data_IF_563725533823
#
_entry.id   IF_563725533823
#
_cell.length_a   1.000
_cell.length_b   1.000
_cell.length_c   1.000
_cell.angle_alpha   90.00
_cell.angle_beta   90.00
_cell.angle_gamma   90.00
#
_symmetry.space_group_name_H-M   'P 1'
#
loop_
_entity.id
_entity.type
_entity.pdbx_description
1 polymer ?
#
# COMPACT_ATOMS: atom_id res chain seq x y z
N UNK A 1 -22.50 -2.81 -0.38
CA UNK A 1 -21.95 -3.25 -1.91
C UNK A 1 -22.59 -4.26 -2.03
N UNK A 2 -22.77 -4.58 -2.72
CA UNK A 2 -23.02 -6.41 -4.00
C UNK A 2 -21.55 -6.82 -4.49
N UNK A 3 -20.60 -7.47 -3.55
CA UNK A 3 -19.55 -7.72 -4.57
C UNK A 3 -19.86 -9.36 -4.72
N UNK A 4 -19.47 -9.39 -6.22
CA UNK A 4 -19.45 -10.94 -6.59
C UNK A 4 -18.45 -12.17 -5.97
N UNK A 5 -19.09 -13.67 -6.19
CA UNK A 5 -18.12 -14.16 -5.51
C UNK A 5 -16.82 -14.03 -6.16
N UNK A 6 -16.79 -14.17 -7.75
CA UNK A 6 -15.41 -13.95 -8.53
C UNK A 6 -14.58 -12.83 -8.00
N UNK A 7 -14.96 -11.79 -7.25
CA UNK A 7 -14.93 -10.51 -6.41
C UNK A 7 -14.16 -11.00 -5.13
N UNK A 8 -14.88 -11.38 -4.58
CA UNK A 8 -13.98 -12.21 -3.21
C UNK A 8 -12.84 -13.42 -3.59
N UNK A 9 -13.14 -13.93 -4.43
CA UNK A 9 -12.04 -14.31 -4.53
C UNK A 9 -10.62 -14.01 -5.14
N UNK A 10 -10.84 -13.13 -5.77
CA UNK A 10 -9.91 -12.14 -6.52
C UNK A 10 -9.27 -11.31 -5.40
N UNK A 11 -10.41 -11.05 -4.40
CA UNK A 11 -9.86 -9.69 -3.21
C UNK A 11 -9.14 -10.95 -2.39
N UNK A 12 -9.29 -12.09 -1.83
CA UNK A 12 -8.39 -13.22 -1.02
C UNK A 12 -7.11 -13.72 -1.70
N UNK A 13 -7.31 -13.82 -3.38
CA UNK A 13 -6.02 -14.07 -3.73
C UNK A 13 -5.16 -12.32 -3.54
N UNK A 14 -5.44 -11.47 -3.75
CA UNK A 14 -4.36 -10.91 -3.63
C UNK A 14 -3.90 -10.01 -2.14
N UNK A 15 -4.71 -10.66 -1.28
CA UNK A 15 -4.46 -10.56 0.22
C UNK A 15 -3.43 -11.44 0.74
N UNK A 16 -3.63 -13.12 0.13
CA UNK A 16 -2.96 -14.09 0.29
C UNK A 16 -2.01 -13.70 -0.64
N UNK A 17 -1.69 -13.37 -1.55
CA UNK A 17 -0.47 -12.93 -2.52
C UNK A 17 0.46 -12.05 -1.60
N UNK A 18 -0.09 -10.84 -1.62
CA UNK A 18 0.57 -10.09 -0.67
C UNK A 18 1.25 -10.54 0.75
N UNK A 19 0.85 -11.10 1.27
CA UNK A 19 1.03 -11.73 2.49
C UNK A 19 2.15 -12.79 2.32
N UNK A 20 2.07 -13.37 1.32
CA UNK A 20 3.12 -14.07 1.14
C UNK A 20 4.47 -13.77 0.28
N UNK A 21 4.64 -12.40 -0.58
CA UNK A 21 5.05 -11.98 -1.28
C UNK A 21 6.39 -10.95 0.36
N UNK A 22 5.31 -10.48 1.19
CA UNK A 22 6.10 -10.23 2.46
C UNK A 22 6.66 -10.70 3.13
N UNK A 23 6.38 -12.05 3.64
CA UNK A 23 7.17 -13.42 3.71
C UNK A 23 8.53 -13.45 3.24
N UNK A 24 8.36 -13.83 1.83
CA UNK A 24 9.40 -13.91 1.08
C UNK A 24 10.36 -13.29 1.37
N UNK A 25 10.24 -12.12 1.09
CA UNK A 25 11.17 -10.57 1.26
C UNK A 25 11.59 -10.92 2.67
N UNK A 26 11.22 -11.03 3.59
CA UNK A 26 11.83 -11.18 4.85
C UNK A 26 12.78 -11.96 5.05
N UNK A 27 12.13 -13.19 4.27
CA UNK A 27 13.31 -15.21 4.18
C UNK A 27 14.48 -14.15 3.52
N UNK A 28 14.46 -13.57 2.58
CA UNK A 28 15.63 -12.90 1.37
C UNK A 28 16.27 -12.01 2.38
N UNK A 29 15.68 -11.10 3.05
CA UNK A 29 16.73 -10.38 4.30
C UNK A 29 17.27 -11.29 5.04
N UNK A 30 16.77 -11.62 5.99
CA UNK A 30 17.36 -13.07 7.11
C UNK A 30 18.07 -13.74 6.13
N UNK A 31 18.16 -14.64 4.82
CA UNK A 31 19.48 -14.68 3.95
C UNK A 31 21.16 -13.72 2.97
N UNK A 32 20.59 -12.59 3.65
CA UNK A 32 21.26 -11.44 3.08
C UNK A 32 21.28 -11.47 1.30
N UNK A 33 20.32 -11.91 1.14
CA UNK A 33 19.84 -11.37 -0.23
C UNK A 33 19.03 -10.32 -0.52
N UNK A 34 18.66 -9.38 0.16
CA UNK A 34 18.36 -7.75 0.11
C UNK A 34 19.31 -7.38 0.24
N UNK A 35 19.28 -5.99 -0.63
CA UNK A 35 20.64 -5.19 -0.33
C UNK A 35 20.41 -4.51 0.63
N UNK A 36 18.67 -3.68 0.39
CA UNK A 36 18.19 -2.23 1.21
C UNK A 36 17.31 -2.94 2.69
N UNK A 37 16.63 -2.08 3.11
CA UNK A 37 16.06 -2.57 3.74
C UNK A 37 14.87 -3.20 2.94
N UNK A 38 14.02 -4.29 4.52
CA UNK A 38 12.64 -4.65 3.82
C UNK A 38 11.61 -4.36 5.10
N UNK A 39 10.20 -3.58 4.53
CA UNK A 39 9.73 -3.06 5.69
C UNK A 39 8.28 -3.42 5.01
N UNK A 40 7.94 -4.26 6.29
CA UNK A 40 6.66 -5.37 6.09
C UNK A 40 5.40 -4.86 6.19
N UNK A 41 4.16 -4.95 5.17
CA UNK A 41 2.84 -4.56 5.34
C UNK A 41 1.85 -5.64 6.25
N UNK A 42 2.66 -6.34 6.93
CA UNK A 42 2.12 -7.53 7.40
C UNK A 42 0.94 -7.16 8.72
N UNK A 43 -0.19 -7.45 8.72
CA UNK A 43 -1.47 -6.80 9.90
C UNK A 43 -2.05 -5.69 8.82
N UNK A 44 -1.38 -4.83 7.24
CA UNK A 44 -2.30 -4.03 7.05
C UNK A 44 -2.76 -3.99 5.70
N UNK A 45 -2.30 -5.49 5.01
CA UNK A 45 -2.84 -6.06 3.76
C UNK A 45 -4.16 -5.81 3.08
N UNK A 46 -5.37 -5.28 4.09
CA UNK A 46 -6.62 -5.31 3.82
C UNK A 46 -6.27 -3.88 2.97
N UNK A 47 -5.44 -2.53 3.96
CA UNK A 47 -5.73 -1.32 3.02
C UNK A 47 -4.83 -1.48 1.72
N UNK A 48 -3.92 -1.94 1.61
CA UNK A 48 -3.03 -1.81 0.48
C UNK A 48 -3.96 -2.60 -0.79
N UNK A 49 -4.36 -3.73 -0.68
CA UNK A 49 -4.98 -4.26 -1.72
C UNK A 49 -6.35 -4.02 -1.55
N UNK A 50 -7.41 -3.57 -0.87
CA UNK A 50 -8.68 -2.92 -0.52
C UNK A 50 -8.78 -1.86 -1.71
N UNK A 51 -8.01 -0.59 -1.10
CA UNK A 51 -7.83 0.61 -1.38
C UNK A 51 -7.77 0.83 -3.56
N UNK A 52 -6.52 -0.01 -3.75
CA UNK A 52 -6.16 -0.58 -5.08
C UNK A 52 -7.42 -0.84 -6.33
N UNK A 53 -8.17 -2.22 -5.47
CA UNK A 53 -8.97 -2.97 -5.60
C UNK A 53 -10.25 -1.79 -6.07
N UNK A 54 -10.55 -1.02 -4.83
CA UNK A 54 -11.49 -0.06 -5.39
C UNK A 54 -11.49 0.87 -6.97
N UNK A 55 -10.20 1.28 -7.09
CA UNK A 55 -9.86 2.44 -7.91
C UNK A 55 -10.08 1.83 -9.87
N UNK A 56 -10.56 2.33 -10.65
CA UNK A 56 -10.33 2.22 -12.04
C UNK A 56 -8.56 2.20 -12.11
N UNK A 57 -8.88 1.16 -13.54
CA UNK A 57 -7.24 0.72 -14.12
C UNK A 57 -6.77 2.42 -14.49
N UNK A 58 -7.41 3.18 -15.12
CA UNK A 58 -6.82 4.48 -15.65
C UNK A 58 -6.78 5.58 -14.44
N UNK A 59 -6.64 4.94 -13.13
CA UNK A 59 -6.60 6.08 -11.81
C UNK A 59 -4.69 5.65 -11.40
N UNK A 60 -5.05 6.60 -10.65
CA UNK A 60 -3.21 6.87 -10.34
C UNK A 60 -3.24 6.31 -8.73
N UNK A 61 -2.01 5.92 -8.17
CA UNK A 61 -1.86 5.30 -7.04
C UNK A 61 -0.53 6.00 -6.67
N UNK A 62 -0.19 6.65 -5.53
CA UNK A 62 1.32 6.86 -4.78
C UNK A 62 1.55 6.08 -3.70
N UNK A 63 1.81 4.35 -3.96
CA UNK A 63 2.12 3.87 -2.73
C UNK A 63 3.24 4.31 -1.87
N UNK A 64 3.35 4.06 -0.41
CA UNK A 64 4.05 3.61 0.19
C UNK A 64 5.10 2.73 0.24
N UNK A 65 6.06 2.25 0.91
CA UNK A 65 7.06 1.78 0.79
C UNK A 65 6.40 -0.25 1.18
N UNK A 66 5.41 0.26 1.90
CA UNK A 66 4.84 -0.95 2.75
C UNK A 66 3.35 -1.43 2.19
N UNK A 67 3.19 -0.64 0.80
CA UNK A 67 1.92 -1.33 0.23
C UNK A 67 2.05 -2.40 -1.30
N UNK A 68 3.17 -2.89 -0.96
CA UNK A 68 3.61 -4.40 -1.87
C UNK A 68 1.71 -4.61 -2.48
N UNK A 69 1.02 -4.73 -1.54
CA UNK A 69 -0.62 -5.16 -2.23
C UNK A 69 -0.97 -4.48 -2.83
N UNK A 70 -1.01 -3.64 -3.30
CA UNK A 70 -1.52 -1.96 -3.88
C UNK A 70 -1.26 -1.79 -5.49
N UNK A 71 0.15 -2.28 -5.53
CA UNK A 71 1.20 -2.79 -6.26
C UNK A 71 0.53 -3.97 -7.03
N UNK A 72 1.02 -4.83 -6.78
CA UNK A 72 0.05 -6.20 -6.92
C UNK A 72 -1.21 -6.09 -7.46
N UNK A 73 -2.39 -5.58 -6.95
CA UNK A 73 -3.48 -5.40 -7.68
C UNK A 73 -3.40 -4.21 -9.06
N UNK A 74 -2.42 -3.34 -9.06
CA UNK A 74 -2.26 -2.63 -10.57
C UNK A 74 -1.15 -3.71 -11.73
N UNK A 75 -0.91 -4.39 -11.39
CA UNK A 75 -0.12 -5.75 -12.44
C UNK A 75 1.18 -5.67 -12.17
N UNK A 76 1.41 -5.57 -11.33
CA UNK A 76 2.92 -5.78 -10.90
C UNK A 76 2.99 -7.28 -10.28
N UNK A 77 4.36 -8.47 -10.46
CA UNK A 77 4.32 -9.40 -10.57
C UNK A 77 5.19 -9.53 -9.13
N UNK A 78 5.32 -10.83 -8.35
CA UNK A 78 5.88 -10.50 -7.43
C UNK A 78 7.25 -10.30 -7.75
N UNK A 79 7.63 -11.10 -8.72
CA UNK A 79 9.26 -11.01 -9.46
C UNK A 79 9.63 -9.36 -9.45
N UNK A 80 8.96 -8.75 -9.69
CA UNK A 80 9.09 -7.33 -9.92
C UNK A 80 9.75 -6.99 -8.73
N UNK A 81 8.90 -6.88 -7.72
CA UNK A 81 9.54 -6.94 -6.33
C UNK A 81 10.75 -7.52 -5.57
N UNK A 82 10.85 -8.60 -6.01
CA UNK A 82 11.67 -9.65 -5.73
C UNK A 82 13.40 -9.30 -6.07
N UNK A 83 13.10 -8.74 -7.69
CA UNK A 83 14.49 -8.72 -8.68
C UNK A 83 14.82 -6.83 -7.95
N UNK A 84 14.12 -6.07 -7.63
CA UNK A 84 13.91 -4.70 -7.35
C UNK A 84 14.59 -4.87 -5.93
N UNK A 85 14.35 -5.63 -4.90
CA UNK A 85 14.92 -6.00 -3.43
C UNK A 85 15.97 -7.05 -3.65
N UNK A 86 16.11 -7.58 -4.84
CA UNK A 86 17.76 -8.19 -5.03
C UNK A 86 18.66 -7.53 -5.50
N UNK A 87 18.35 -5.85 -6.00
CA UNK A 87 19.21 -5.32 -7.18
C UNK A 87 19.73 -5.80 -8.26
N UNK A 88 18.64 -6.64 -9.19
CA UNK A 88 19.10 -7.35 -9.81
C UNK A 88 18.69 -6.45 -11.16
N UNK A 89 19.86 -6.75 -12.55
CA UNK A 89 19.63 -6.48 -13.46
C UNK A 89 18.30 -5.80 -13.98
N UNK A 90 17.49 -7.06 -14.22
CA UNK A 90 16.66 -7.35 -14.97
C UNK A 90 15.14 -6.63 -13.87
N UNK A 91 15.37 -6.14 -12.92
CA UNK A 91 14.35 -5.21 -11.92
C UNK A 91 14.02 -4.17 -12.77
N UNK A 92 12.81 -3.06 -11.87
CA UNK A 92 12.26 -2.31 -12.43
C UNK A 92 13.30 -0.91 -12.60
N UNK A 93 14.69 -0.66 -11.62
CA UNK A 93 15.34 -0.13 -12.00
C UNK A 93 16.36 -0.32 -12.30
N UNK A 94 16.62 -1.50 -13.13
CA UNK A 94 18.30 -1.89 -13.84
C UNK A 94 19.21 -2.74 -12.22
N UNK A 95 18.79 -2.73 -11.20
CA UNK A 95 19.35 -2.36 -10.30
C UNK A 95 20.19 -1.71 -9.31
N UNK A 96 19.69 -0.20 -9.82
CA UNK A 96 20.29 1.25 -9.52
C UNK A 96 19.39 1.17 -7.79
N UNK A 97 18.72 0.48 -7.86
CA UNK A 97 17.87 1.16 -6.52
C UNK A 97 17.46 0.01 -5.82
N UNK A 98 17.50 -0.77 -4.39
CA UNK A 98 17.23 -2.13 -4.04
C UNK A 98 16.03 -1.99 -2.98
N UNK A 99 15.00 -0.32 -2.77
CA UNK A 99 14.10 -0.47 -1.72
C UNK A 99 12.81 -0.36 -3.08
N UNK A 100 11.34 -0.18 -2.46
CA UNK A 100 10.32 -0.38 -3.17
C UNK A 100 10.21 1.15 -4.18
N UNK A 101 11.18 2.07 -4.90
CA UNK A 101 11.45 3.27 -5.14
C UNK A 101 11.20 2.79 -6.83
N UNK A 102 9.77 2.32 -7.12
CA UNK A 102 9.88 2.31 -8.61
C UNK A 102 8.27 2.42 -9.04
N UNK A 103 8.34 3.01 -10.27
CA UNK A 103 6.83 2.64 -10.70
C UNK A 103 6.76 2.81 -12.22
N UNK A 104 5.37 3.04 -12.89
CA UNK A 104 5.04 2.78 -13.93
C UNK A 104 4.18 3.83 -14.39
N UNK A 105 3.92 4.69 -15.22
CA UNK A 105 2.29 4.81 -15.40
C UNK A 105 1.10 4.29 -15.86
N UNK A 106 1.87 3.77 -16.84
CA UNK A 106 0.98 2.67 -17.77
C UNK A 106 0.24 1.75 -16.72
N UNK A 107 0.95 1.33 -15.81
CA UNK A 107 -0.09 0.96 -13.94
C UNK A 107 -0.52 2.04 -13.65
N UNK A 108 -0.89 3.18 -14.07
CA UNK A 108 -1.10 4.61 -12.84
C UNK A 108 -0.28 4.18 -11.66
N UNK A 109 1.17 3.73 -11.60
CA UNK A 109 1.66 3.55 -9.85
C UNK A 109 2.79 5.03 -9.93
N UNK A 110 2.40 5.66 -9.49
CA UNK A 110 3.61 6.91 -9.18
C UNK A 110 4.52 6.17 -7.79
N UNK A 111 6.21 6.20 -8.54
CA UNK A 111 6.97 5.72 -8.07
C UNK A 111 7.14 5.83 -5.95
N UNK A 112 6.72 4.94 -4.85
CA UNK A 112 7.12 5.27 -3.60
C UNK A 112 8.29 6.13 -3.51
N UNK A 113 8.81 7.44 -2.31
CA UNK A 113 9.43 7.33 -2.15
C UNK A 113 9.77 8.05 -0.50
N UNK A 114 10.76 7.82 -0.37
CA UNK A 114 11.12 8.16 1.19
C UNK A 114 11.20 9.05 2.26
N UNK A 115 10.92 10.16 1.66
CA UNK A 115 10.52 11.73 1.69
C UNK A 115 9.27 11.19 2.63
N UNK A 116 8.88 11.59 3.71
CA UNK A 116 7.46 11.14 4.62
C UNK A 116 6.99 12.14 4.16
N UNK A 117 5.33 12.17 3.82
CA UNK A 117 4.09 13.54 3.41
C UNK A 117 4.55 13.47 2.05
N UNK A 118 5.96 13.22 1.27
CA UNK A 118 5.83 14.26 -0.11
C UNK A 118 4.98 13.56 -0.97
N UNK A 119 4.82 12.26 -1.13
CA UNK A 119 3.43 11.87 -2.06
C UNK A 119 2.39 12.61 -2.02
N UNK A 120 1.78 13.15 -1.25
CA UNK A 120 0.69 14.02 -1.05
C UNK A 120 1.17 15.40 -1.88
N UNK A 121 1.80 16.13 -1.94
CA UNK A 121 1.84 16.82 -2.60
C UNK A 121 1.84 16.35 -4.41
N UNK A 122 2.33 15.53 -4.91
CA UNK A 122 2.86 15.03 -6.00
C UNK A 122 1.60 14.22 -6.59
N UNK A 123 0.87 13.44 -5.77
CA UNK A 123 -0.67 13.00 -6.03
C UNK A 123 -1.30 14.21 -6.31
N UNK A 124 -1.68 14.93 -5.39
CA UNK A 124 -2.63 16.27 -5.54
C UNK A 124 -1.80 17.00 -6.78
N UNK A 125 -0.57 16.93 -7.51
CA UNK A 125 -0.34 17.73 -9.10
C UNK A 125 -1.09 16.46 -9.72
N UNK A 126 -0.73 15.35 -9.66
CA UNK A 126 -1.51 14.47 -10.78
C UNK A 126 -3.01 14.86 -10.86
N UNK A 127 -3.54 15.26 -10.26
CA UNK A 127 -5.20 15.43 -9.71
C UNK A 127 -5.06 16.63 -10.14
N UNK A 128 -4.40 17.56 -10.22
CA UNK A 128 -4.29 18.57 -10.62
C UNK A 128 -4.31 18.35 -12.76
N UNK A 129 -3.30 18.01 -12.65
CA UNK A 129 -2.69 17.66 -14.08
C UNK A 129 -4.34 17.03 -14.64
N UNK A 130 -4.91 15.79 -14.16
CA UNK A 130 -6.15 15.12 -14.58
C UNK A 130 -7.36 16.36 -15.17
N UNK A 131 -7.30 16.92 -13.80
CA UNK A 131 -8.33 18.03 -13.95
C UNK A 131 -8.34 18.86 -14.90
N UNK A 132 -6.88 19.30 -15.15
CA UNK A 132 -6.88 20.74 -16.12
C UNK A 132 -7.24 19.58 -17.95
N UNK A 133 -6.58 18.55 -18.19
CA UNK A 133 -6.67 17.99 -19.00
C UNK A 133 -8.48 17.10 -19.05
N UNK A 134 -9.17 17.60 -18.15
CA UNK A 134 -10.26 16.85 -18.01
C UNK A 134 -10.39 15.52 -18.08
N UNK A 135 -9.96 14.72 -17.56
CA UNK A 135 -9.73 13.08 -18.00
C UNK A 135 -10.25 12.43 -16.68
N UNK A 136 -11.01 13.27 -15.51
CA UNK A 136 -11.78 12.32 -14.79
C UNK A 136 -11.39 11.14 -13.98
N UNK A 137 -9.78 11.43 -13.98
CA UNK A 137 -8.99 10.21 -13.23
C UNK A 137 -8.90 10.31 -11.73
N UNK A 138 -8.73 9.78 -10.75
CA UNK A 138 -8.73 9.78 -9.48
C UNK A 138 -7.11 9.92 -9.48
N UNK A 139 -6.53 10.54 -8.26
CA UNK A 139 -5.32 10.23 -7.96
C UNK A 139 -5.35 9.74 -6.28
N UNK A 140 -4.80 8.75 -5.74
CA UNK A 140 -4.95 8.15 -4.49
C UNK A 140 -3.52 8.41 -4.03
N UNK A 141 -3.41 8.79 -2.74
CA UNK A 141 -2.43 8.43 -1.96
C UNK A 141 -2.26 7.59 -0.54
N UNK A 142 -0.96 7.22 0.10
CA UNK A 142 -1.06 6.86 1.11
C UNK A 142 -0.19 7.49 1.92
N UNK A 143 -0.18 7.50 3.70
CA UNK A 143 0.63 8.35 4.23
C UNK A 143 0.26 7.34 5.85
N UNK A 144 1.64 7.30 6.40
CA UNK A 144 1.27 6.66 7.66
C UNK A 144 1.20 7.98 8.92
N UNK A 145 0.78 7.71 9.80
CA UNK A 145 0.04 8.15 10.97
C UNK A 145 1.33 9.34 11.13
N UNK A 146 2.58 9.01 11.75
CA UNK A 146 3.81 10.06 11.85
C UNK A 146 3.82 11.03 10.68
N UNK A 147 3.76 10.60 9.61
CA UNK A 147 3.86 12.25 8.55
C UNK A 147 3.05 12.23 8.26
N UNK A 148 1.76 12.18 8.86
CA UNK A 148 0.74 13.85 8.53
C UNK A 148 1.39 14.37 9.68
N UNK A 149 2.53 14.79 10.46
CA UNK A 149 2.72 15.90 11.22
C UNK A 149 3.80 16.82 10.48
N UNK A 150 4.24 16.29 8.79
CA UNK A 150 5.19 17.12 7.72
C UNK A 150 3.89 18.07 7.59
N UNK A 151 5.10 19.12 7.23
CA UNK A 151 4.46 20.50 6.66
C UNK A 151 3.78 20.05 5.33
N UNK A 152 4.58 19.31 4.43
CA UNK A 152 4.10 19.11 2.86
C UNK A 152 2.75 18.69 3.26
N UNK A 153 2.19 17.84 4.01
CA UNK A 153 1.29 17.24 4.30
C UNK A 153 0.15 18.10 4.33
N UNK A 154 0.12 18.87 5.01
CA UNK A 154 -0.66 20.59 5.52
C UNK A 154 -1.06 20.87 4.41
N UNK A 155 0.11 21.29 3.61
CA UNK A 155 -0.30 22.11 2.29
C UNK A 155 -0.46 21.89 1.39
N UNK A 156 -0.02 20.48 1.23
CA UNK A 156 -1.15 19.63 0.30
C UNK A 156 -2.37 18.94 0.24
N UNK A 157 -3.41 19.10 1.49
CA UNK A 157 -3.95 18.93 1.81
C UNK A 157 -4.99 20.21 1.66
N UNK A 158 -4.70 21.23 2.00
CA UNK A 158 -4.73 22.62 2.13
C UNK A 158 -5.10 22.86 0.15
N UNK A 159 -3.84 22.54 -0.65
CA UNK A 159 -3.66 23.38 -1.79
C UNK A 159 -4.68 22.18 -2.53
N UNK A 160 -5.30 20.97 -2.24
CA UNK A 160 -6.21 20.39 -3.01
C UNK A 160 -7.74 20.35 -2.82
N UNK A 161 -8.23 21.09 -1.22
CA UNK A 161 -9.06 21.58 -0.83
C UNK A 161 -9.81 22.56 -1.46
N UNK A 162 -8.66 23.70 -1.74
CA UNK A 162 -8.84 24.80 -2.60
C UNK A 162 -9.38 24.40 -4.09
N UNK A 163 -8.56 23.80 -4.74
CA UNK A 163 -9.04 23.49 -6.13
C UNK A 163 -9.73 22.42 -6.49
N UNK A 164 -10.56 21.72 -4.91
CA UNK A 164 -11.34 20.82 -5.37
C UNK A 164 -10.62 19.25 -6.29
N UNK A 165 -9.38 19.07 -5.98
CA UNK A 165 -8.81 18.25 -7.00
C UNK A 165 -9.76 16.51 -6.53
N UNK A 166 -9.58 15.83 -7.55
CA UNK A 166 -9.77 14.32 -7.26
C UNK A 166 -8.49 13.51 -6.52
N UNK A 167 -8.46 14.03 -5.65
CA UNK A 167 -7.85 13.18 -4.86
C UNK A 167 -8.04 12.20 -3.85
N UNK A 168 -8.31 11.16 -3.29
CA UNK A 168 -8.28 10.57 -2.08
C UNK A 168 -6.54 10.27 -1.06
N UNK A 169 -6.83 10.68 -0.02
CA UNK A 169 -5.57 10.36 1.08
C UNK A 169 -6.40 9.27 2.02
N UNK A 170 -5.09 8.08 1.94
CA UNK A 170 -5.34 6.88 2.77
C UNK A 170 -4.15 7.29 3.94
N UNK A 171 -4.65 7.40 5.23
CA UNK A 171 -4.03 7.39 6.36
C UNK A 171 -3.77 6.19 6.66
N UNK A 172 -2.68 5.44 6.88
CA UNK A 172 -2.62 4.41 7.93
C UNK A 172 -2.09 4.43 8.89
N UNK A 173 -2.84 4.21 9.84
CA UNK A 173 -2.76 4.67 11.12
C UNK A 173 -2.33 3.49 12.41
N UNK A 174 -1.13 2.98 11.66
CA UNK A 174 -0.92 1.42 12.22
C UNK A 174 -0.40 1.58 14.09
N UNK A 175 -0.19 2.73 14.39
CA UNK A 175 -0.12 3.07 15.79
C UNK A 175 1.14 3.56 16.06
N UNK A 176 2.12 3.49 15.36
CA UNK A 176 3.74 3.68 15.86
C UNK A 176 4.01 4.44 14.38
N UNK A 177 4.82 5.91 14.74
CA UNK A 177 6.01 6.46 13.80
C UNK A 177 7.01 6.00 14.01
N UNK A 178 7.77 4.70 13.31
CA UNK A 178 9.26 4.18 13.94
C UNK A 178 8.59 3.83 15.36
N UNK A 179 9.00 4.42 16.50
CA UNK A 179 9.11 3.76 17.66
C UNK A 179 8.21 4.58 18.51
N UNK A 180 7.91 5.98 17.70
CA UNK A 180 7.16 7.07 18.80
C UNK A 180 5.18 6.39 18.46
N UNK A 181 4.42 6.00 19.90
CA UNK A 181 3.19 6.18 19.34
C UNK A 181 2.28 7.16 19.03
N UNK A 182 1.20 7.13 18.32
CA UNK A 182 0.30 7.95 17.73
C UNK A 182 -0.06 8.54 18.52
N UNK A 183 -0.37 8.27 19.87
CA UNK A 183 -0.46 9.75 21.01
C UNK A 183 0.18 10.54 21.36
N UNK A 184 1.59 10.11 21.03
CA UNK A 184 2.77 11.06 21.91
C UNK A 184 3.22 11.83 20.13
N UNK A 185 2.22 11.98 19.12
CA UNK A 185 2.78 12.83 17.80
C UNK A 185 1.25 13.51 17.52
N UNK A 186 0.20 13.62 17.96
CA UNK A 186 -0.88 14.25 17.58
C UNK A 186 -2.08 14.21 18.72
N UNK A 187 -2.47 15.47 18.75
CA UNK A 187 -3.31 15.52 19.99
C UNK A 187 -4.55 15.53 20.20
N UNK A 188 -4.83 14.52 18.99
CA UNK A 188 -6.19 14.74 18.67
C UNK A 188 -6.07 12.66 18.34
N UNK A 189 -7.19 12.38 19.20
CA UNK A 189 -6.95 11.15 18.78
C UNK A 189 -7.52 10.13 17.60
N UNK A 190 -8.24 10.92 16.68
CA UNK A 190 -8.63 10.50 15.44
C UNK A 190 -7.92 11.47 14.28
N UNK A 191 -7.34 11.22 13.66
CA UNK A 191 -6.46 12.15 12.51
C UNK A 191 -7.09 12.47 11.59
N UNK A 192 -8.15 11.50 11.37
CA UNK A 192 -9.16 12.29 10.32
C UNK A 192 -9.72 12.98 10.69
N UNK A 193 -10.00 13.77 11.64
CA UNK A 193 -10.02 15.64 12.68
C UNK A 193 -9.42 16.43 12.17
N UNK A 194 -8.12 16.58 11.46
CA UNK A 194 -7.24 17.41 10.73
C UNK A 194 -7.89 17.36 9.28
N UNK A 195 -8.86 16.69 8.88
CA UNK A 195 -9.53 17.41 7.63
C UNK A 195 -10.66 18.36 7.52
N UNK A 196 -11.46 18.56 8.73
CA UNK A 196 -12.23 19.76 9.36
C UNK A 196 -11.40 20.69 8.75
N UNK A 197 -10.04 20.70 9.18
CA UNK A 197 -8.93 22.61 8.96
C UNK A 197 -9.29 22.27 7.49
N UNK A 198 -9.15 21.78 6.53
CA UNK A 198 -8.81 21.93 5.08
C UNK A 198 -10.58 21.77 4.65
N UNK A 199 -11.72 21.70 5.00
CA UNK A 199 -12.94 21.70 4.46
C UNK A 199 -12.82 19.99 3.79
N UNK A 200 -11.98 19.38 3.79
CA UNK A 200 -12.30 17.57 3.52
C UNK A 200 -13.38 17.32 4.03
N UNK A 201 -13.69 16.22 3.76
CA UNK A 201 -15.12 14.74 4.12
C UNK A 201 -13.94 14.15 4.41
N UNK A 202 -14.21 13.38 5.76
CA UNK A 202 -13.18 12.21 6.07
C UNK A 202 -14.14 11.30 6.58
N UNK A 203 -13.35 10.03 6.42
CA UNK A 203 -13.95 8.37 7.16
C UNK A 203 -13.20 7.83 8.09
N UNK A 204 -13.40 7.00 9.00
CA UNK A 204 -12.52 6.31 9.79
C UNK A 204 -13.52 4.91 9.25
N UNK A 205 -11.96 4.30 8.99
CA UNK A 205 -12.16 2.43 8.71
C UNK A 205 -11.57 1.89 9.59
N UNK A 206 -12.42 0.20 9.72
CA UNK A 206 -11.37 -0.48 10.37
C UNK A 206 -10.04 -0.89 8.97
N UNK A 207 -9.15 -0.86 8.99
CA UNK A 207 -8.20 -1.04 8.14
C UNK A 207 -7.81 -2.11 8.21
N UNK A 208 -8.24 -3.56 9.01
CA UNK A 208 -7.96 -4.82 9.12
C UNK A 208 -9.62 -5.65 8.44
N UNK A 209 -10.48 -4.17 7.82
CA UNK A 209 -11.48 -5.36 7.33
C UNK A 209 -11.79 -4.71 5.65
N UNK A 210 -11.24 -6.08 5.08
CA UNK A 210 -10.87 -5.15 3.19
C UNK A 210 -12.24 -4.67 2.93
N UNK A 211 -13.24 -5.09 2.76
CA UNK A 211 -14.71 -4.63 2.03
C UNK A 211 -14.96 -3.59 2.88
N UNK A 212 -14.61 -2.97 4.11
CA UNK A 212 -14.83 -1.45 4.65
C UNK A 212 -13.69 -0.80 4.15
N UNK A 213 -12.73 -0.81 3.61
CA UNK A 213 -11.35 -0.27 2.78
C UNK A 213 -12.33 -0.30 1.66
N UNK A 214 -12.65 -1.09 0.88
CA UNK A 214 -13.18 -1.09 -0.45
C UNK A 214 -14.02 -0.32 -0.45
N UNK A 215 -15.34 -0.52 0.20
CA UNK A 215 -16.23 0.92 0.07
C UNK A 215 -15.83 1.87 0.58
N UNK A 216 -15.39 2.37 1.43
CA UNK A 216 -14.86 3.80 1.85
C UNK A 216 -14.12 4.37 0.88
N UNK A 217 -12.91 3.57 -0.19
CA UNK A 217 -12.41 4.01 -1.02
C UNK A 217 -12.94 4.17 -2.42
N UNK A 218 -14.34 3.75 -2.70
CA UNK A 218 -14.83 3.52 -3.91
C UNK A 218 -15.98 4.92 -3.90
N UNK A 219 -16.54 5.14 -2.63
CA UNK A 219 -17.04 6.22 -2.38
C UNK A 219 -16.41 7.35 -2.46
N UNK A 220 -15.52 7.63 -1.74
CA UNK A 220 -14.33 9.02 -2.07
C UNK A 220 -14.12 8.75 -3.36
N UNK A 221 -13.75 7.53 -4.34
CA UNK A 221 -13.07 8.01 -5.69
C UNK A 221 -14.50 8.75 -6.47
N UNK A 222 -15.98 7.94 -6.36
CA UNK A 222 -16.73 8.31 -7.07
C UNK A 222 -17.19 9.48 -6.60
N UNK A 223 -16.97 10.47 -5.15
CA UNK A 223 -17.09 11.70 -4.93
C UNK A 223 -16.14 12.23 -5.63
N UNK A 224 -15.06 12.17 -6.00
CA UNK A 224 -13.67 12.20 -6.23
C UNK A 224 -13.98 12.97 -8.02
N UNK A 225 -14.75 12.02 -8.58
CA UNK A 225 -15.09 11.62 -10.27
C UNK A 225 -16.50 12.69 -10.57
N UNK A 226 -17.22 12.90 -9.36
CA UNK A 226 -18.38 14.06 -9.71
C UNK A 226 -17.54 15.39 -9.26
N UNK A 227 -16.52 15.47 -9.18
CA UNK A 227 -16.14 16.64 -8.40
C UNK A 227 -16.36 17.29 -7.24
N UNK A 228 -16.61 16.41 -6.13
CA UNK A 228 -16.97 16.84 -5.00
C UNK A 228 -15.65 17.24 -3.98
N UNK A 229 -14.30 17.18 -4.77
CA UNK A 229 -12.80 17.57 -4.12
C UNK A 229 -11.98 16.15 -3.65
N UNK A 230 -11.31 16.95 -2.97
CA UNK A 230 -10.57 15.51 -2.14
C UNK A 230 -11.58 15.06 -1.11
N UNK A 231 -10.81 13.66 -0.57
CA UNK A 231 -11.26 12.92 0.67
C UNK A 231 -10.44 12.33 1.48
N UNK A 232 -10.10 12.61 3.07
CA UNK A 232 -9.43 12.08 3.94
C UNK A 232 -9.72 10.32 4.48
N UNK A 233 -9.11 9.45 4.34
CA UNK A 233 -9.70 8.10 4.57
C UNK A 233 -8.56 7.96 5.86
N UNK A 234 -9.03 7.52 7.27
CA UNK A 234 -8.26 7.11 8.11
C UNK A 234 -8.54 5.18 8.64
N UNK A 235 -7.47 4.73 7.99
CA UNK A 235 -7.72 3.43 8.15
C UNK A 235 -6.76 2.71 9.38
N UNK A 236 -7.62 2.45 10.50
CA UNK A 236 -7.11 2.45 11.49
C UNK A 236 -6.30 0.72 11.88
N UNK A 237 -5.26 0.81 12.16
CA UNK A 237 -4.69 -0.94 11.63
C UNK A 237 -3.58 -0.89 12.52
N UNK A 238 -2.72 -2.08 12.53
CA UNK A 238 -1.55 -2.08 13.42
C UNK A 238 -0.33 -3.12 12.43
N UNK A 239 0.92 -2.31 12.85
CA UNK A 239 2.16 -2.76 12.54
C UNK A 239 2.60 -3.79 12.90
N UNK A 240 2.47 -4.90 12.51
CA UNK A 240 2.28 -6.46 13.49
C UNK A 240 3.89 -6.65 13.26
N UNK A 241 5.32 -6.31 12.96
CA UNK A 241 6.79 -6.06 13.12
C UNK A 241 6.83 -4.36 13.37
N UNK A 242 8.26 -4.80 13.57
CA UNK A 242 9.18 -3.37 13.76
C UNK A 242 8.78 -2.83 12.37
N UNK A 243 9.43 -1.78 12.44
CA UNK A 243 9.52 -0.72 11.25
C UNK A 243 10.20 -0.97 10.16
N UNK A 244 11.39 -2.00 10.46
CA UNK A 244 12.08 -2.56 9.11
C UNK A 244 12.44 -4.34 9.63
N UNK A 245 12.86 -5.10 8.97
CA UNK A 245 12.92 -6.57 9.17
C UNK A 245 13.95 -6.54 10.42
N UNK A 246 15.33 -5.19 11.01
CA UNK A 246 16.02 -5.01 11.79
C UNK A 246 15.99 -4.69 12.66
N UNK A 247 14.44 -4.04 13.11
CA UNK A 247 13.57 -3.52 14.11
C UNK A 247 12.89 -4.78 14.80
N UNK A 248 13.33 -5.07 16.25
CA UNK A 248 12.56 -6.16 17.31
C UNK A 248 11.75 -5.89 17.71
N UNK A 249 10.80 -4.23 17.96
CA UNK A 249 10.06 -3.80 18.02
C UNK A 249 9.69 -3.94 19.53
N UNK A 250 10.63 -3.48 20.27
CA UNK A 250 10.98 -4.02 22.08
C UNK A 250 10.19 -2.60 22.83
N UNK A 251 9.65 -1.14 21.71
CA UNK A 251 9.00 -0.26 22.44
C UNK A 251 7.62 -0.81 22.61
N UNK A 252 6.99 -2.09 21.55
CA UNK A 252 5.61 -1.90 21.37
C UNK A 252 4.98 -3.05 22.21
N UNK A 253 3.87 -2.75 23.56
CA UNK A 253 3.81 -3.69 24.41
C UNK A 253 3.23 -4.87 23.88
N UNK A 254 3.48 -6.04 24.61
CA UNK A 254 3.45 -7.47 23.44
C UNK A 254 2.09 -7.73 23.85
N UNK A 255 1.40 -7.47 24.41
CA UNK A 255 -0.11 -8.04 25.00
C UNK A 255 -0.89 -7.29 23.41
N UNK A 256 -0.76 -5.95 22.99
CA UNK A 256 -1.32 -5.40 22.36
C UNK A 256 -0.94 -5.92 20.50
N UNK A 257 0.14 -6.38 20.44
CA UNK A 257 0.66 -7.77 18.93
C UNK A 257 -0.67 -8.81 19.11
N UNK A 258 -0.97 -9.09 20.18
CA UNK A 258 -1.39 -10.83 20.33
C UNK A 258 -2.98 -10.45 20.37
N UNK A 259 -3.50 -9.17 20.47
CA UNK A 259 -4.79 -8.95 20.62
C UNK A 259 -5.07 -8.17 18.70
N UNK A 260 -3.69 -7.81 18.37
CA UNK A 260 -4.40 -7.51 16.95
C UNK A 260 -3.97 -8.35 15.82
N UNK A 261 -3.24 -9.62 16.49
CA UNK A 261 -3.06 -10.61 15.48
C UNK A 261 -4.85 -11.47 15.74
N UNK A 262 -5.58 -11.50 16.62
CA UNK A 262 -7.14 -11.63 16.55
C UNK A 262 -7.66 -11.14 15.20
N UNK A 263 -7.15 -10.12 15.19
CA UNK A 263 -7.74 -9.05 14.05
C UNK A 263 -7.39 -9.13 12.45
N UNK A 264 -6.29 -10.21 12.26
CA UNK A 264 -5.92 -10.63 11.11
C UNK A 264 -6.48 -10.25 9.99
N UNK A 265 -5.97 -9.48 9.16
CA UNK A 265 -7.02 -8.84 7.49
C UNK A 265 -7.39 -10.49 6.37
N UNK A 266 -6.17 -10.97 6.42
CA UNK A 266 -6.29 -12.30 6.01
C UNK A 266 -7.35 -13.50 6.74
N UNK A 267 -6.76 -13.64 7.68
CA UNK A 267 -7.43 -14.74 8.34
C UNK A 267 -9.11 -14.03 8.29
N UNK A 268 -9.29 -12.97 8.78
CA UNK A 268 -10.55 -12.54 9.14
C UNK A 268 -11.73 -12.63 7.61
N UNK A 269 -10.79 -12.01 6.85
CA UNK A 269 -11.93 -12.55 5.35
C UNK A 269 -12.02 -13.67 4.91
N UNK A 270 -10.79 -14.46 4.97
CA UNK A 270 -10.83 -15.86 5.44
C UNK A 270 -11.98 -16.40 5.78
N UNK A 271 -12.11 -16.43 7.31
CA UNK A 271 -13.21 -16.97 7.96
C UNK A 271 -14.78 -16.45 7.53
N UNK A 272 -14.63 -15.20 6.85
CA UNK A 272 -15.66 -14.42 6.17
C UNK A 272 -16.39 -15.36 5.45
N UNK A 273 -15.39 -15.40 4.41
CA UNK A 273 -15.58 -15.97 3.15
C UNK A 273 -16.21 -17.78 3.33
N UNK A 274 -15.98 -18.45 4.07
CA UNK A 274 -16.00 -19.65 4.80
C UNK A 274 -16.95 -19.78 5.35
N UNK A 275 -17.76 -18.59 6.00
CA UNK A 275 -18.99 -18.53 6.77
C UNK A 275 -20.00 -18.75 6.00
N UNK A 276 -20.02 -17.60 4.94
CA UNK A 276 -20.65 -16.99 3.85
C UNK A 276 -20.63 -17.82 2.73
N UNK A 277 -19.99 -19.04 3.00
CA UNK A 277 -19.89 -20.26 2.21
C UNK A 277 -19.52 -19.74 0.15
N UNK A 278 -18.59 -18.18 0.48
CA UNK A 278 -18.29 -17.64 -0.84
C UNK A 278 -17.08 -18.46 -1.48
N UNK A 279 -16.24 -19.07 -0.31
CA UNK A 279 -14.55 -19.74 -0.40
C UNK A 279 -14.92 -21.11 0.06
N UNK A 280 -14.78 -22.38 -0.89
CA UNK A 280 -14.96 -23.82 0.10
C UNK A 280 -13.28 -23.67 0.08
N UNK A 281 -13.41 -24.81 1.06
CA UNK A 281 -11.98 -25.34 1.23
C UNK A 281 -10.87 -25.95 -0.21
N UNK A 282 -11.65 -26.69 -1.26
CA UNK A 282 -11.31 -27.09 -2.67
C UNK A 282 -10.53 -25.85 -3.06
N UNK A 283 -11.38 -24.61 -2.98
CA UNK A 283 -11.14 -23.39 -3.89
C UNK A 283 -10.05 -22.91 -3.09
N UNK A 284 -10.02 -22.30 -2.15
CA UNK A 284 -9.07 -21.90 -0.97
C UNK A 284 -7.48 -22.77 -1.18
N UNK A 285 -7.53 -23.68 -1.46
CA UNK A 285 -6.03 -24.86 -1.08
C UNK A 285 -5.86 -24.63 -3.26
N UNK A 286 -6.67 -24.55 -3.85
CA UNK A 286 -6.22 -24.12 -5.21
C UNK A 286 -5.33 -22.43 -5.59
N UNK A 287 -6.76 -21.90 -4.56
CA UNK A 287 -5.48 -20.44 -5.08
C UNK A 287 -4.27 -20.10 -3.93
N UNK A 288 -4.00 -21.23 -3.09
CA UNK A 288 -2.89 -21.53 -2.11
C UNK A 288 -1.72 -21.94 -2.87
N UNK A 289 -2.09 -23.21 -3.49
CA UNK A 289 -1.17 -23.90 -4.50
C UNK A 289 -0.53 -22.89 -5.50
N UNK A 290 -1.30 -22.20 -6.19
CA UNK A 290 -1.53 -20.93 -7.53
C UNK A 290 -0.20 -19.95 -6.89
N UNK A 291 -0.62 -19.44 -5.92
CA UNK A 291 0.04 -18.62 -5.28
C UNK A 291 1.64 -18.64 -5.00
N UNK A 292 1.93 -20.30 -4.16
CA UNK A 292 2.95 -20.74 -3.87
C UNK A 292 4.10 -21.00 -5.53
N UNK A 293 3.42 -21.59 -6.37
CA UNK A 293 4.00 -21.63 -7.51
C UNK A 293 4.23 -20.52 -8.11
N UNK A 294 3.15 -19.52 -8.05
CA UNK A 294 3.95 -17.95 -8.96
C UNK A 294 5.01 -17.26 -7.66
N UNK A 295 4.99 -17.82 -6.56
CA UNK A 295 5.97 -17.35 -5.66
C UNK A 295 7.34 -18.24 -6.23
N UNK A 296 7.25 -19.43 -6.39
CA UNK A 296 8.42 -20.39 -6.39
C UNK A 296 9.46 -19.70 -7.81
N UNK A 297 8.20 -19.39 -8.72
CA UNK A 297 8.81 -19.16 -10.17
C UNK A 297 9.31 -17.87 -10.62
N UNK A 298 8.86 -16.77 -9.56
CA UNK A 298 9.41 -15.31 -9.29
C UNK A 298 10.74 -15.49 -8.70
N UNK A 299 10.76 -16.25 -7.30
CA UNK A 299 12.10 -16.35 -7.00
C UNK A 299 12.98 -16.58 -7.74
N UNK A 300 12.79 -18.07 -8.38
CA UNK A 300 14.01 -18.57 -9.18
C UNK A 300 14.57 -17.53 -10.54
N UNK A 301 13.30 -16.75 -10.58
CA UNK A 301 13.81 -16.10 -12.37
C UNK A 301 14.45 -15.23 -11.41
N UNK A 302 14.30 -14.16 -10.19
CA UNK A 302 14.69 -13.03 -9.80
C UNK A 302 16.43 -13.41 -9.13
N UNK A 303 16.45 -14.80 -8.41
CA UNK A 303 18.01 -15.54 -8.08
C UNK A 303 18.61 -15.78 -9.51
N UNK A 304 18.08 -15.92 -10.62
CA UNK A 304 18.35 -16.41 -11.91
C UNK A 304 19.49 -14.87 -12.68
N UNK A 305 18.68 -13.51 -12.53
CA UNK A 305 19.24 -12.51 -13.14
C UNK A 305 20.26 -11.79 -12.75
N UNK A 306 21.38 -11.85 -13.27
CA UNK A 306 22.36 -11.38 -13.04
C UNK A 306 22.45 -9.79 -11.94
N UNK A 307 23.86 -9.39 -11.79
CA UNK A 307 23.67 -7.97 -11.26
C UNK A 307 24.31 -7.40 -12.35
N UNK A 308 23.63 -5.97 -12.34
CA UNK A 308 24.40 -4.75 -13.01
C UNK A 308 25.81 -4.49 -12.80
N UNK A 309 26.08 -3.91 -14.44
CA UNK A 309 27.54 -4.26 -14.76
C UNK A 309 27.79 -2.90 -13.68
N UNK A 310 28.98 -2.45 -13.43
CA UNK A 310 29.33 -1.62 -12.53
C UNK A 310 29.14 -0.31 -13.18
N UNK A 311 29.77 -0.35 -14.64
CA UNK A 311 29.45 0.64 -15.57
C UNK A 311 27.91 1.42 -16.04
N UNK A 312 27.84 0.75 -15.41
CA UNK A 312 25.71 1.36 -15.83
C UNK A 312 25.55 2.39 -14.16
N UNK A 313 26.56 2.04 -13.41
CA UNK A 313 26.32 3.34 -12.31
C UNK A 313 25.81 4.55 -12.59
N UNK A 314 26.96 4.96 -13.32
CA UNK A 314 27.51 6.58 -13.61
C UNK A 314 26.17 7.16 -15.01
N UNK A 315 25.81 5.68 -15.37
CA UNK A 315 24.65 6.75 -16.77
C UNK A 315 23.52 7.39 -16.29
N UNK A 316 23.34 8.72 -17.21
CA UNK A 316 22.43 9.22 -16.66
C UNK A 316 21.05 8.33 -16.05
N UNK A 317 20.14 8.88 -15.02
CA UNK A 317 18.63 7.91 -15.34
C UNK A 317 17.71 8.92 -16.02
N UNK A 318 18.22 9.96 -16.98
CA UNK A 318 17.20 10.56 -17.50
C UNK A 318 17.93 10.11 -18.84
N UNK A 319 16.84 10.08 -19.65
CA UNK A 319 16.85 10.01 -20.91
C UNK A 319 17.24 11.43 -21.88
#
# INVERSE_FOLDING_TARGET
MKVARAQHHELYYYLRLNRRVDEQLAALYRQGKVVGGVYSGLGQEAISVGTAYALERRDFIGPMIRNAGAMLVRGYKPRDLFLQYMARRDGPTGGRDANNHFGDLEKGVIAPISMLGELVPVLAGVALASKIRKENRVALTYVGDGATSTGQFHEALNFASVLRLGLVVIVENNGWAYSTPTEKQAAVCDLAERAKAYGMPSAIVDGNDVLAVVEATRLAADRARQGGGPTFIEAKTMRMKGHAEHDDARYVPKGLLEEWRKRDPVLRYESLLMAKKLLTAAEKSAIEVRIEEEIREDLAFAEASPFPPPEGAARPIWA
#
